data_IF_562105358705
#
_entry.id   IF_562105358705
#
_cell.length_a   1.000
_cell.length_b   1.000
_cell.length_c   1.000
_cell.angle_alpha   90.00
_cell.angle_beta   90.00
_cell.angle_gamma   90.00
#
_symmetry.space_group_name_H-M   'P 1'
#
loop_
_entity.id
_entity.type
_entity.pdbx_description
1 polymer ?
#
# COMPACT_ATOMS: atom_id res chain seq x y z
N UNK A 1 -27.28 3.41 -47.24
CA UNK A 1 -25.97 4.41 -47.24
C UNK A 1 -25.48 4.43 -46.14
N UNK A 2 -23.88 3.80 -45.91
CA UNK A 2 -22.57 2.33 -46.17
C UNK A 2 -22.04 2.29 -45.55
N UNK A 3 -21.97 0.68 -44.98
CA UNK A 3 -21.15 0.60 -43.97
C UNK A 3 -19.77 0.30 -44.82
N UNK A 4 -18.29 0.82 -43.95
CA UNK A 4 -17.44 0.53 -43.94
C UNK A 4 -16.97 -0.59 -43.48
N UNK A 5 -16.07 -1.83 -44.03
CA UNK A 5 -15.31 -2.38 -42.98
C UNK A 5 -14.51 -2.53 -43.63
N UNK A 6 -12.91 -2.66 -43.59
CA UNK A 6 -11.74 -3.39 -44.11
C UNK A 6 -10.50 -4.16 -42.93
N UNK A 7 -10.89 -5.23 -43.13
CA UNK A 7 -10.39 -6.23 -43.66
C UNK A 7 -8.27 -6.24 -43.15
N UNK A 8 -8.19 -6.95 -42.64
CA UNK A 8 -7.50 -7.99 -42.37
C UNK A 8 -6.15 -8.31 -43.58
N UNK A 9 -5.02 -8.81 -42.94
CA UNK A 9 -4.38 -10.21 -43.64
C UNK A 9 -3.03 -9.85 -42.44
N UNK A 10 -2.62 -10.83 -41.73
CA UNK A 10 -1.75 -12.13 -42.12
C UNK A 10 -0.36 -12.09 -42.79
N UNK A 11 0.64 -12.27 -41.82
CA UNK A 11 1.62 -13.50 -42.66
C UNK A 11 2.61 -13.92 -41.33
N UNK A 12 2.21 -15.14 -40.68
CA UNK A 12 3.40 -15.92 -39.93
C UNK A 12 4.45 -15.74 -40.57
N UNK A 13 5.61 -15.93 -39.68
CA UNK A 13 7.02 -16.33 -39.39
C UNK A 13 7.54 -16.69 -38.35
N UNK A 14 7.27 -17.93 -38.49
CA UNK A 14 7.76 -18.87 -37.07
C UNK A 14 9.45 -19.15 -37.28
N UNK A 15 10.21 -18.15 -35.84
CA UNK A 15 11.38 -18.68 -36.20
C UNK A 15 11.84 -19.21 -34.84
N UNK A 16 12.27 -20.74 -34.46
CA UNK A 16 12.71 -20.88 -33.42
C UNK A 16 13.90 -20.17 -32.43
N UNK A 17 13.13 -20.09 -31.65
CA UNK A 17 14.68 -19.24 -30.92
C UNK A 17 14.46 -20.16 -29.15
N UNK A 18 14.90 -21.74 -29.22
CA UNK A 18 15.11 -22.33 -27.15
C UNK A 18 15.84 -21.45 -27.13
N UNK A 19 15.33 -20.41 -25.87
CA UNK A 19 16.28 -20.17 -24.99
C UNK A 19 15.22 -20.51 -23.76
N UNK A 20 16.55 -21.09 -22.94
CA UNK A 20 16.71 -21.64 -21.51
C UNK A 20 15.89 -20.75 -20.62
N UNK A 21 14.63 -21.23 -20.36
CA UNK A 21 13.77 -20.91 -19.22
C UNK A 21 14.25 -21.06 -18.08
N UNK A 22 15.58 -21.16 -17.50
CA UNK A 22 15.74 -21.03 -16.51
C UNK A 22 14.89 -19.65 -15.98
N UNK A 23 14.20 -20.86 -14.68
CA UNK A 23 12.70 -19.95 -14.21
C UNK A 23 13.82 -18.38 -13.76
N UNK A 24 13.62 -17.63 -13.71
CA UNK A 24 13.75 -16.47 -12.90
C UNK A 24 12.37 -16.29 -12.20
N UNK A 25 12.47 -17.28 -10.91
CA UNK A 25 11.04 -16.73 -10.30
C UNK A 25 11.34 -15.95 -9.73
N UNK A 26 10.54 -14.92 -10.05
CA UNK A 26 10.13 -13.24 -9.91
C UNK A 26 10.37 -13.18 -8.02
N UNK A 27 11.58 -13.45 -7.65
CA UNK A 27 11.35 -13.17 -6.16
C UNK A 27 11.06 -11.61 -5.91
N UNK A 28 9.85 -11.29 -5.37
CA UNK A 28 9.93 -10.22 -5.34
C UNK A 28 10.21 -9.18 -4.17
N UNK A 29 10.69 -8.20 -4.93
CA UNK A 29 11.92 -7.17 -4.41
C UNK A 29 11.82 -6.55 -3.29
N UNK A 30 12.86 -6.52 -2.45
CA UNK A 30 13.42 -6.08 -1.19
C UNK A 30 12.97 -4.68 -1.02
N UNK A 31 12.46 -4.43 -0.36
CA UNK A 31 12.72 -2.91 0.11
C UNK A 31 13.67 -2.25 0.82
N UNK A 32 14.25 -3.28 1.50
CA UNK A 32 15.90 -2.90 2.42
C UNK A 32 16.45 -4.09 1.91
N UNK A 33 17.73 -3.78 2.00
CA UNK A 33 18.99 -4.76 2.27
C UNK A 33 19.59 -4.63 2.81
N UNK A 34 20.13 -5.55 4.04
CA UNK A 34 21.37 -5.33 5.07
C UNK A 34 22.19 -6.43 5.08
N UNK A 35 23.63 -6.32 5.91
CA UNK A 35 23.92 -7.79 6.20
C UNK A 35 23.16 -8.12 7.40
N UNK A 36 23.12 -9.98 7.91
CA UNK A 36 22.61 -10.52 8.59
C UNK A 36 22.86 -10.15 9.49
N UNK A 37 22.34 -9.42 10.52
CA UNK A 37 22.50 -9.05 11.92
C UNK A 37 22.15 -10.19 12.74
N UNK A 38 22.38 -11.51 12.30
CA UNK A 38 23.30 -12.58 13.41
C UNK A 38 24.69 -13.23 13.11
N UNK A 39 25.36 -12.43 11.80
CA UNK A 39 26.26 -12.92 11.90
C UNK A 39 27.40 -11.57 11.87
N UNK A 40 26.56 -9.81 11.96
CA UNK A 40 27.20 -8.96 12.29
C UNK A 40 27.32 -8.42 13.94
N UNK A 41 26.34 -9.20 14.54
CA UNK A 41 25.66 -8.73 15.92
C UNK A 41 25.22 -7.55 16.11
N UNK A 42 24.95 -7.09 15.26
CA UNK A 42 24.09 -5.75 14.45
C UNK A 42 23.15 -5.27 13.58
N UNK A 43 22.39 -5.20 13.82
CA UNK A 43 21.59 -4.22 13.19
C UNK A 43 21.93 -3.06 12.21
N UNK A 44 22.23 -3.33 11.03
CA UNK A 44 22.54 -1.87 10.20
C UNK A 44 21.45 -1.02 9.88
N UNK A 45 21.08 -0.03 9.42
CA UNK A 45 20.38 1.34 9.41
C UNK A 45 19.66 -0.04 7.88
N UNK A 46 18.24 0.17 7.58
CA UNK A 46 17.66 -0.59 6.77
C UNK A 46 16.10 0.06 6.56
N UNK A 47 16.26 1.41 6.49
CA UNK A 47 15.06 2.15 6.42
C UNK A 47 14.02 1.52 4.55
N UNK A 48 13.29 0.96 4.92
CA UNK A 48 12.12 0.59 4.16
C UNK A 48 10.65 1.52 3.87
N UNK A 49 10.24 2.13 3.13
CA UNK A 49 9.75 2.55 2.67
C UNK A 49 8.32 2.36 1.59
N UNK A 50 6.87 2.50 1.71
CA UNK A 50 5.88 1.74 1.40
C UNK A 50 4.70 2.76 1.51
N UNK A 51 4.19 3.58 0.15
CA UNK A 51 2.94 3.93 0.02
C UNK A 51 1.67 3.14 0.29
N UNK A 52 0.99 3.30 0.82
CA UNK A 52 -0.45 2.96 1.13
C UNK A 52 -1.69 4.12 0.02
N UNK A 53 -2.55 3.57 -0.02
CA UNK A 53 -3.78 3.71 -0.32
C UNK A 53 -5.22 4.08 0.78
N UNK A 54 -5.00 3.48 2.09
CA UNK A 54 -6.31 3.58 2.82
C UNK A 54 -6.39 4.48 3.16
N UNK A 55 -7.62 5.22 3.05
CA UNK A 55 -8.75 6.56 3.46
C UNK A 55 -8.39 7.45 2.20
N UNK A 56 -8.00 7.41 0.90
CA UNK A 56 -7.42 7.95 -0.38
C UNK A 56 -8.64 7.81 -1.01
N UNK A 57 -9.88 7.23 -0.97
CA UNK A 57 -11.19 6.91 -1.61
C UNK A 57 -11.78 8.43 -1.48
N UNK A 58 -12.62 9.27 -2.61
CA UNK A 58 -12.92 10.39 -3.13
C UNK A 58 -12.11 11.61 -2.73
N UNK A 59 -10.69 11.25 -2.68
CA UNK A 59 -8.97 12.20 -2.27
C UNK A 59 -7.89 11.93 -3.14
N UNK A 60 -7.66 13.38 -3.75
CA UNK A 60 -7.07 13.36 -4.16
C UNK A 60 -5.41 14.08 -3.50
N UNK A 61 -4.60 13.45 -3.16
CA UNK A 61 -3.64 13.21 -2.04
C UNK A 61 -2.40 12.87 -2.75
N UNK A 62 -1.52 13.68 -2.13
CA UNK A 62 0.38 13.24 -3.00
C UNK A 62 0.58 11.93 -2.18
N UNK A 63 1.50 11.08 -2.70
CA UNK A 63 1.61 10.00 -2.62
C UNK A 63 2.07 9.86 -1.45
N UNK A 64 3.69 10.68 -1.24
CA UNK A 64 3.86 10.78 0.15
C UNK A 64 3.49 11.17 1.29
N UNK A 65 2.45 11.26 1.58
CA UNK A 65 1.51 11.76 2.74
C UNK A 65 0.78 10.82 2.99
N UNK A 66 1.24 9.46 2.89
CA UNK A 66 1.12 7.92 3.48
C UNK A 66 2.21 7.16 3.16
N UNK A 67 2.95 7.41 3.20
CA UNK A 67 4.45 6.52 2.87
C UNK A 67 4.42 6.29 4.63
N UNK A 68 4.54 5.12 4.51
CA UNK A 68 4.58 4.17 6.04
C UNK A 68 5.84 3.52 5.64
N UNK A 69 6.91 4.37 6.80
CA UNK A 69 7.99 3.97 6.93
C UNK A 69 8.17 2.67 7.98
N UNK A 70 9.23 1.78 7.48
CA UNK A 70 9.66 0.78 8.30
C UNK A 70 11.31 0.27 8.52
N UNK A 71 11.35 -0.34 9.72
CA UNK A 71 12.61 -0.27 9.92
C UNK A 71 12.59 -1.72 11.36
N UNK A 72 13.64 -2.98 10.31
CA UNK A 72 14.42 -3.97 11.64
C UNK A 72 15.18 -2.91 12.63
N UNK A 73 14.65 -2.73 13.82
CA UNK A 73 15.23 -2.69 15.05
C UNK A 73 16.55 -3.14 15.51
N UNK A 74 16.01 -4.41 15.92
CA UNK A 74 16.67 -5.74 16.73
C UNK A 74 16.15 -6.99 15.94
N UNK A 75 17.45 -7.84 15.77
CA UNK A 75 17.43 -9.64 15.72
C UNK A 75 18.04 -10.29 15.91
N UNK A 76 17.92 -10.70 17.08
CA UNK A 76 18.59 -12.25 17.48
C UNK A 76 17.86 -13.25 17.53
N UNK A 77 18.30 -14.53 17.69
CA UNK A 77 17.54 -15.85 17.15
C UNK A 77 16.47 -16.43 18.02
N UNK A 78 15.73 -15.07 18.99
CA UNK A 78 14.49 -15.36 20.02
C UNK A 78 13.76 -14.60 19.42
N UNK A 79 14.06 -13.57 18.87
CA UNK A 79 13.24 -12.10 18.52
C UNK A 79 13.70 -11.54 17.21
N UNK A 80 12.50 -11.12 16.87
CA UNK A 80 12.78 -9.98 15.93
C UNK A 80 12.29 -8.55 16.24
N UNK A 81 12.66 -7.77 16.51
CA UNK A 81 11.75 -6.24 16.42
C UNK A 81 11.53 -5.54 14.97
N UNK A 82 10.52 -4.90 14.72
CA UNK A 82 10.17 -3.56 14.06
C UNK A 82 9.53 -2.26 14.49
N UNK A 83 10.28 -1.12 14.20
CA UNK A 83 9.40 -0.12 14.29
C UNK A 83 8.93 0.38 12.82
N UNK A 84 7.61 0.43 12.50
CA UNK A 84 6.61 1.32 11.80
C UNK A 84 5.96 2.74 12.01
N UNK A 85 6.98 3.33 11.56
CA UNK A 85 6.13 4.44 11.29
C UNK A 85 4.90 5.03 10.53
N UNK A 86 3.63 4.44 11.45
CA UNK A 86 2.50 4.50 10.06
C UNK A 86 2.12 6.35 10.03
N UNK A 87 1.38 6.65 8.75
CA UNK A 87 0.49 7.70 8.26
C UNK A 87 -0.59 7.57 8.30
N UNK A 88 -1.98 8.13 8.17
CA UNK A 88 -3.12 7.37 8.10
C UNK A 88 -3.65 9.17 8.67
N UNK A 89 -4.75 9.13 7.56
CA UNK A 89 -6.19 10.06 7.87
C UNK A 89 -6.69 10.62 9.81
N UNK A 90 -7.04 11.12 9.84
CA UNK A 90 -7.24 11.37 11.30
C UNK A 90 -8.36 10.75 11.68
N UNK A 91 -9.53 10.80 10.57
CA UNK A 91 -10.94 10.56 10.81
C UNK A 91 -10.43 8.55 11.07
N UNK A 92 -9.24 7.81 10.57
CA UNK A 92 -9.25 6.41 10.59
C UNK A 92 -8.82 6.86 12.08
N UNK A 93 -9.84 5.74 12.95
CA UNK A 93 -9.41 5.10 14.12
C UNK A 93 -8.26 4.30 14.21
N UNK A 94 -7.32 5.04 14.93
CA UNK A 94 -5.83 4.02 15.42
C UNK A 94 -5.96 3.53 16.50
N UNK A 95 -6.25 2.89 17.05
CA UNK A 95 -6.27 2.60 18.51
C UNK A 95 -5.20 1.40 18.56
N UNK A 96 -4.47 1.07 19.57
CA UNK A 96 -3.01 0.12 19.69
C UNK A 96 -4.28 -1.38 19.08
N UNK A 97 -4.82 -1.45 19.40
CA UNK A 97 -5.53 -2.76 19.56
C UNK A 97 -6.11 -3.07 18.19
N UNK A 98 -6.26 -1.95 17.06
CA UNK A 98 -6.35 -2.37 15.88
C UNK A 98 -5.10 -2.54 15.17
N UNK A 99 -3.99 -2.84 15.47
CA UNK A 99 -3.00 -2.57 14.40
C UNK A 99 -1.42 -3.80 14.74
N UNK A 100 -2.35 -5.48 13.62
CA UNK A 100 -1.56 -6.33 14.20
C UNK A 100 -0.56 -6.88 13.09
N UNK A 101 0.31 -7.04 13.08
CA UNK A 101 1.25 -7.67 12.31
C UNK A 101 1.78 -9.38 12.24
N UNK A 102 2.05 -9.50 11.11
CA UNK A 102 2.48 -11.24 10.64
C UNK A 102 3.77 -10.98 10.23
N UNK A 103 4.83 -11.33 10.35
CA UNK A 103 6.20 -11.75 9.74
C UNK A 103 6.44 -13.10 9.13
N UNK A 104 6.69 -13.28 7.80
CA UNK A 104 7.02 -14.24 7.25
C UNK A 104 8.26 -14.74 7.05
N UNK A 105 8.54 -15.85 7.89
CA UNK A 105 10.65 -16.12 7.70
C UNK A 105 10.11 -17.66 6.78
N UNK A 106 10.62 -17.49 5.32
CA UNK A 106 10.49 -18.94 4.54
C UNK A 106 9.12 -19.17 4.47
N UNK A 107 8.75 -20.17 5.11
CA UNK A 107 7.46 -20.74 5.40
C UNK A 107 6.87 -20.78 6.81
N UNK A 108 7.49 -20.17 7.89
CA UNK A 108 7.12 -19.65 8.98
C UNK A 108 6.30 -18.63 8.82
N UNK A 109 5.60 -18.55 9.59
CA UNK A 109 4.32 -17.68 10.09
C UNK A 109 4.10 -16.96 11.25
N UNK A 110 4.76 -15.65 11.51
CA UNK A 110 4.62 -15.21 12.81
C UNK A 110 3.78 -13.95 13.09
N UNK A 111 3.05 -13.81 14.58
CA UNK A 111 1.99 -12.47 14.60
C UNK A 111 2.57 -12.18 15.86
N UNK A 112 2.29 -10.32 15.75
CA UNK A 112 2.78 -9.84 16.80
C UNK A 112 1.55 -8.48 16.33
N UNK A 113 1.12 -8.45 18.18
CA UNK A 113 0.69 -6.76 18.56
C UNK A 113 1.42 -5.79 18.24
N UNK A 114 0.39 -4.42 17.64
CA UNK A 114 1.20 -3.37 17.69
C UNK A 114 1.58 -2.70 19.16
N UNK A 115 2.73 -2.13 19.58
CA UNK A 115 3.07 -1.45 20.96
C UNK A 115 2.69 0.20 20.50
N UNK A 116 2.48 0.88 20.75
CA UNK A 116 2.48 2.17 20.11
C UNK A 116 3.84 3.09 20.70
N UNK A 117 4.23 3.62 20.47
CA UNK A 117 5.93 4.30 20.50
C UNK A 117 5.12 6.09 20.45
N UNK A 118 5.61 6.75 22.35
CA UNK A 118 5.62 8.05 21.84
C UNK A 118 4.37 8.70 21.67
N UNK A 119 4.17 10.25 21.75
CA UNK A 119 2.91 10.18 21.19
C UNK A 119 3.12 10.76 19.71
N UNK A 120 1.22 10.55 19.20
CA UNK A 120 1.16 10.84 17.63
C UNK A 120 1.82 12.12 16.98
N UNK A 121 2.38 12.69 15.87
CA UNK A 121 2.28 14.02 15.34
C UNK A 121 1.63 13.94 14.40
N UNK A 122 1.00 15.30 14.15
CA UNK A 122 0.13 15.78 13.17
C UNK A 122 0.47 16.46 12.38
N UNK A 123 0.15 17.02 11.03
CA UNK A 123 0.39 17.36 9.74
C UNK A 123 -0.65 17.42 8.88
N UNK A 124 -0.53 19.02 8.47
CA UNK A 124 -1.60 19.35 7.52
C UNK A 124 -1.13 18.79 6.04
N UNK A 125 -1.61 18.56 4.63
CA UNK A 125 -1.77 17.68 3.97
C UNK A 125 -2.56 18.09 2.50
N UNK A 126 -1.89 19.09 1.65
CA UNK A 126 -2.97 19.80 1.02
C UNK A 126 -3.41 18.80 -0.04
N UNK A 127 -4.80 18.63 -0.52
CA UNK A 127 -5.01 18.23 -1.89
C UNK A 127 -6.40 18.44 -2.15
N UNK A 128 -6.89 17.82 -2.78
CA UNK A 128 -8.57 17.98 -3.08
C UNK A 128 -9.56 16.58 -3.22
N UNK A 129 -10.96 17.09 -1.76
CA UNK A 129 -11.83 16.70 -2.12
C UNK A 129 -12.73 16.26 -3.53
N UNK A 130 -13.16 15.05 -4.48
CA UNK A 130 -14.08 14.51 -4.97
C UNK A 130 -15.84 14.70 -4.50
N UNK A 131 -16.18 15.73 -4.77
CA UNK A 131 -17.56 16.17 -4.08
C UNK A 131 -17.95 16.60 -5.51
N UNK A 132 -19.80 16.57 -5.15
CA UNK A 132 -20.79 17.22 -6.67
C UNK A 132 -20.43 18.62 -6.61
N UNK A 133 -20.28 18.92 -7.40
CA UNK A 133 -20.46 20.40 -8.03
C UNK A 133 -21.26 20.97 -9.13
N UNK A 134 -22.61 21.65 -8.44
CA UNK A 134 -23.09 21.90 -9.63
C UNK A 134 -22.72 22.96 -10.27
N UNK A 135 -23.07 21.85 -11.82
CA UNK A 135 -22.50 22.98 -12.69
C UNK A 135 -23.34 23.42 -13.89
N UNK A 136 -24.86 23.37 -13.99
CA UNK A 136 -25.73 23.59 -14.42
C UNK A 136 -27.22 23.26 -13.35
N UNK A 137 -28.22 23.55 -14.44
CA UNK A 137 -29.52 23.09 -14.60
C UNK A 137 -30.14 22.35 -15.66
N UNK A 138 -30.79 20.81 -15.29
CA UNK A 138 -31.68 20.03 -16.11
C UNK A 138 -33.13 20.43 -16.16
N UNK A 139 -33.71 20.65 -17.20
CA UNK A 139 -35.12 20.49 -17.21
C UNK A 139 -35.70 19.29 -17.19
N UNK A 140 -36.30 18.53 -16.57
CA UNK A 140 -36.87 17.38 -16.37
C UNK A 140 -38.33 17.02 -16.14
N UNK A 141 -38.95 16.06 -17.17
CA UNK A 141 -40.59 16.48 -17.04
C UNK A 141 -41.06 15.73 -15.63
N UNK A 142 -41.88 16.47 -14.75
CA UNK A 142 -42.11 16.15 -13.48
C UNK A 142 -43.72 15.41 -13.63
N UNK A 143 -44.87 15.59 -14.73
CA UNK A 143 -45.45 15.07 -15.03
C UNK A 143 -45.60 15.16 -16.35
N UNK A 144 -46.48 14.01 -16.50
CA UNK A 144 -46.49 13.75 -18.39
C UNK A 144 -48.44 13.08 -17.93
N UNK A 145 -48.79 13.64 -19.40
CA UNK A 145 -50.43 13.39 -19.81
C UNK A 145 -50.54 11.80 -20.05
N UNK A 146 -51.37 11.19 -19.25
CA UNK A 146 -51.09 9.31 -18.99
C UNK A 146 -52.28 9.52 -20.47
N UNK A 147 -52.63 9.59 -21.45
CA UNK A 147 -53.13 9.86 -22.52
C UNK A 147 -52.16 9.75 -23.56
N UNK A 148 -51.75 10.79 -23.75
CA UNK A 148 -51.08 11.80 -25.10
C UNK A 148 -49.48 10.82 -24.92
N UNK A 149 -48.66 11.36 -23.71
CA UNK A 149 -47.56 11.12 -22.82
C UNK A 149 -46.72 12.20 -22.97
N UNK A 150 -47.55 13.34 -23.24
CA UNK A 150 -47.00 14.64 -23.57
C UNK A 150 -46.59 14.82 -22.41
N UNK A 151 -45.37 15.74 -22.11
CA UNK A 151 -44.82 16.69 -20.91
C UNK A 151 -46.22 17.60 -20.58
N UNK A 152 -46.82 17.51 -19.39
CA UNK A 152 -47.68 18.35 -18.63
C UNK A 152 -46.81 19.63 -17.85
N UNK A 153 -45.95 19.90 -17.09
CA UNK A 153 -44.96 20.03 -16.26
C UNK A 153 -43.66 19.75 -16.05
N UNK A 154 -42.80 20.70 -16.63
CA UNK A 154 -41.53 21.06 -16.40
C UNK A 154 -40.76 21.23 -15.08
N UNK A 155 -39.74 20.57 -14.60
CA UNK A 155 -38.95 21.24 -13.13
C UNK A 155 -37.46 21.23 -13.71
N UNK A 156 -36.89 22.76 -13.31
CA UNK A 156 -35.47 22.67 -12.99
C UNK A 156 -34.87 22.20 -12.19
N UNK A 157 -34.02 21.33 -11.98
CA UNK A 157 -33.39 20.19 -11.29
C UNK A 157 -31.76 20.81 -11.22
N UNK A 158 -31.05 20.82 -10.41
CA UNK A 158 -29.75 21.20 -9.78
C UNK A 158 -29.08 20.19 -11.00
N UNK A 159 -27.90 20.20 -11.90
CA UNK A 159 -27.17 19.01 -12.13
C UNK A 159 -25.80 19.06 -11.61
N UNK A 160 -25.27 18.19 -11.53
CA UNK A 160 -24.23 18.17 -10.26
C UNK A 160 -23.62 16.86 -11.17
N UNK A 161 -22.03 17.45 -10.72
CA UNK A 161 -20.90 16.44 -11.67
C UNK A 161 -19.75 16.29 -10.67
N UNK A 162 -19.23 15.41 -10.40
CA UNK A 162 -17.71 15.19 -9.81
C UNK A 162 -16.97 16.13 -10.11
N UNK A 163 -16.73 16.99 -9.24
CA UNK A 163 -15.21 17.58 -9.31
C UNK A 163 -14.41 17.87 -8.01
N UNK A 164 -13.38 18.22 -8.42
CA UNK A 164 -12.27 18.29 -7.20
C UNK A 164 -11.95 19.78 -6.29
N UNK A 165 -12.65 19.48 -5.47
CA UNK A 165 -12.50 20.64 -4.50
C UNK A 165 -11.13 20.62 -3.87
N UNK A 166 -10.40 21.49 -3.50
CA UNK A 166 -8.99 21.75 -2.62
C UNK A 166 -9.80 21.99 -1.26
N UNK A 167 -8.90 20.85 -0.27
CA UNK A 167 -9.25 20.61 0.90
C UNK A 167 -7.54 20.11 1.29
N UNK A 168 -7.36 20.78 2.87
CA UNK A 168 -6.39 20.24 3.77
C UNK A 168 -6.99 19.29 4.47
N UNK A 169 -5.96 18.59 4.50
CA UNK A 169 -6.30 17.04 5.31
C UNK A 169 -5.08 16.70 6.78
N UNK A 170 -5.80 16.39 7.83
CA UNK A 170 -4.78 16.05 8.49
C UNK A 170 -4.77 14.95 9.02
N UNK A 171 -3.40 14.48 8.75
CA UNK A 171 -2.31 13.73 8.43
C UNK A 171 -2.18 13.22 9.76
N UNK A 172 -1.86 12.34 10.38
CA UNK A 172 -1.45 11.59 11.82
C UNK A 172 -0.36 10.50 11.93
N UNK A 173 0.84 10.56 12.07
CA UNK A 173 1.86 9.81 12.08
C UNK A 173 2.52 9.24 13.44
N UNK A 174 2.31 8.31 13.42
CA UNK A 174 2.51 7.35 14.68
C UNK A 174 3.82 6.13 14.85
N UNK A 175 4.51 6.00 15.47
CA UNK A 175 5.60 4.84 15.47
C UNK A 175 4.80 4.12 16.22
N UNK A 176 4.66 2.76 15.46
CA UNK A 176 4.76 1.27 16.26
C UNK A 176 5.80 0.46 16.23
N UNK A 177 6.11 -0.29 17.17
CA UNK A 177 6.53 -1.47 17.30
C UNK A 177 6.47 -2.41 17.38
N UNK A 178 6.72 -3.45 16.50
CA UNK A 178 5.99 -4.90 16.89
C UNK A 178 7.46 -5.95 17.13
N UNK A 179 7.20 -6.81 17.98
CA UNK A 179 8.30 -7.54 18.27
C UNK A 179 7.82 -8.90 18.07
N UNK A 180 8.62 -10.02 17.65
CA UNK A 180 8.42 -11.51 17.08
C UNK A 180 9.00 -12.24 18.30
N UNK A 181 8.54 -13.35 19.18
CA UNK A 181 9.41 -14.69 19.26
C UNK A 181 9.39 -15.61 17.68
N UNK A 182 10.65 -15.19 17.53
CA UNK A 182 10.58 -16.27 16.83
C UNK A 182 11.41 -17.63 16.73
N UNK A 183 11.68 -17.76 18.47
CA UNK A 183 11.96 -19.44 18.93
C UNK A 183 12.43 -20.21 17.54
N UNK A 184 13.93 -19.41 17.32
CA UNK A 184 15.07 -19.79 16.43
C UNK A 184 14.58 -20.55 15.03
N UNK A 185 13.31 -20.18 14.68
CA UNK A 185 12.94 -20.24 13.06
C UNK A 185 14.06 -19.19 12.17
N UNK A 186 14.33 -18.20 12.64
CA UNK A 186 15.47 -17.10 11.62
C UNK A 186 16.76 -17.29 12.29
N UNK A 187 17.37 -18.32 11.14
CA UNK A 187 18.80 -18.34 11.50
C UNK A 187 19.85 -17.74 10.59
N UNK A 188 20.79 -17.34 10.85
CA UNK A 188 22.06 -16.73 9.61
C UNK A 188 22.00 -17.45 8.32
N UNK A 189 21.12 -18.00 7.65
CA UNK A 189 20.87 -18.95 6.45
C UNK A 189 19.34 -18.15 5.98
N UNK A 190 18.93 -17.26 6.85
CA UNK A 190 17.48 -16.83 7.07
C UNK A 190 17.98 -15.63 5.69
N UNK A 191 17.24 -15.91 4.49
CA UNK A 191 17.37 -14.59 3.45
C UNK A 191 16.83 -12.97 2.99
N UNK A 192 15.83 -13.69 3.82
CA UNK A 192 14.31 -12.80 3.96
C UNK A 192 13.75 -12.48 4.95
N UNK A 193 13.27 -11.46 5.12
CA UNK A 193 11.87 -11.34 6.09
C UNK A 193 10.80 -10.24 5.67
N UNK A 194 9.42 -11.04 5.58
CA UNK A 194 9.04 -9.47 5.18
C UNK A 194 7.45 -9.72 6.50
N UNK A 195 7.69 -8.28 6.71
CA UNK A 195 6.44 -8.44 7.42
C UNK A 195 4.99 -7.65 6.99
N UNK A 196 4.50 -8.12 7.20
CA UNK A 196 2.72 -7.52 6.87
C UNK A 196 2.05 -6.75 8.31
N UNK A 197 2.21 -5.53 7.77
CA UNK A 197 1.03 -4.61 8.61
C UNK A 197 -0.57 -4.87 8.87
N UNK A 198 -1.29 -5.34 9.54
CA UNK A 198 -2.80 -5.06 9.15
C UNK A 198 -3.31 -4.08 9.90
N UNK A 199 -4.41 -3.01 9.35
CA UNK A 199 -5.27 -2.19 10.51
C UNK A 199 -6.92 -2.75 10.74
N UNK A 200 -7.02 -3.49 11.55
CA UNK A 200 -8.55 -4.47 11.63
C UNK A 200 -8.22 -5.49 10.51
N UNK A 201 -9.21 -5.76 9.42
CA UNK A 201 -8.99 -7.08 8.34
C UNK A 201 -8.42 -6.18 7.40
N UNK A 202 -8.22 -5.13 7.22
CA UNK A 202 -7.23 -4.81 5.75
C UNK A 202 -5.53 -4.73 5.88
N UNK A 203 -5.40 -4.88 5.06
CA UNK A 203 -3.56 -4.84 5.14
C UNK A 203 -3.32 -3.32 4.64
N UNK A 204 -2.47 -2.78 6.13
CA UNK A 204 -1.94 -1.50 6.06
C UNK A 204 -0.92 -1.42 5.01
N UNK A 205 0.21 -2.51 4.84
CA UNK A 205 1.25 -2.27 4.36
C UNK A 205 2.19 -3.40 4.52
N UNK A 206 3.03 -3.97 3.35
CA UNK A 206 3.66 -4.90 3.28
C UNK A 206 5.22 -4.50 2.95
N UNK A 207 6.49 -4.67 4.24
CA UNK A 207 7.75 -4.10 4.26
C UNK A 207 8.84 -5.32 3.81
N UNK A 208 9.98 -5.84 2.99
CA UNK A 208 10.46 -7.03 2.86
C UNK A 208 12.50 -6.36 3.33
N UNK A 209 13.07 -7.46 3.76
CA UNK A 209 14.04 -6.92 4.60
C UNK A 209 14.60 -8.25 3.57
N UNK A 210 15.79 -8.36 2.98
CA UNK A 210 16.50 -9.27 2.20
C UNK A 210 17.62 -9.19 3.22
N UNK A 211 18.34 -9.79 3.53
CA UNK A 211 19.25 -10.76 4.91
C UNK A 211 20.71 -10.95 4.09
N UNK A 212 21.90 -10.56 3.85
CA UNK A 212 22.68 -10.62 3.11
C UNK A 212 24.18 -11.53 3.97
N UNK A 213 24.93 -12.62 3.50
CA UNK A 213 25.62 -13.00 4.33
C UNK A 213 26.49 -11.73 4.51
N UNK A 214 27.33 -11.99 5.92
CA UNK A 214 28.24 -11.10 5.72
C UNK A 214 29.55 -11.12 5.07
N UNK A 215 30.27 -10.08 4.05
CA UNK A 215 30.87 -10.35 3.61
C UNK A 215 32.69 -11.24 3.85
N UNK A 216 33.00 -12.42 3.78
CA UNK A 216 34.27 -12.60 4.21
C UNK A 216 35.12 -11.84 4.61
N UNK A 217 35.76 -11.60 5.64
CA UNK A 217 36.85 -10.67 6.27
C UNK A 217 38.08 -10.63 5.33
N UNK A 218 38.82 -9.89 3.95
CA UNK A 218 39.51 -9.94 3.22
C UNK A 218 40.90 -10.11 3.75
N UNK A 219 41.34 -11.39 4.12
CA UNK A 219 42.88 -11.45 5.04
C UNK A 219 43.74 -10.43 4.23
N UNK A 220 44.00 -9.57 5.09
CA UNK A 220 45.76 -8.48 5.02
C UNK A 220 46.73 -9.64 5.02
#
# INVERSE_FOLDING_TARGET
MSLRPSRSSFFRCAAMASLLFLGLACHPRADAVLTHPLATGAVSPNRAVRTTAIGKEGKSLPASAFDQTGSLTSLDADKACFTVVTRLLDNVPVLPANLNARLQVGDAELTSLGSMQGEPSFFEVDGAEIRPIQDGETITCAAKDSSTGLCMRWVRQAHFVEGEVPATFLVVERPVQFCFDTQGVVTESTDSLTLTVQLGRSRLTTMRWALQAAAAPVAK
#
